data_IF_133951894078
#
_entry.id   IF_133951894078
#
_cell.length_a   1.000
_cell.length_b   1.000
_cell.length_c   1.000
_cell.angle_alpha   90.00
_cell.angle_beta   90.00
_cell.angle_gamma   90.00
#
_symmetry.space_group_name_H-M   'P 1'
#
loop_
_entity.id
_entity.type
_entity.pdbx_description
1 polymer ?
#
# COMPACT_ATOMS: atom_id res chain seq x y z
N UNK A 1 26.28 10.09 6.62
CA UNK A 1 25.08 9.45 7.56
C UNK A 1 25.57 7.61 7.53
N UNK A 2 25.44 7.25 8.65
CA UNK A 2 25.61 5.54 8.56
C UNK A 2 24.85 4.73 7.81
N UNK A 3 25.11 3.95 6.86
CA UNK A 3 24.38 2.86 6.04
C UNK A 3 22.88 2.68 6.62
N UNK A 4 22.94 2.46 7.71
CA UNK A 4 21.57 2.05 8.68
C UNK A 4 20.73 3.58 8.53
N UNK A 5 20.95 4.72 9.19
CA UNK A 5 20.60 5.76 8.64
C UNK A 5 19.86 6.27 6.83
N UNK A 6 20.28 5.63 6.48
CA UNK A 6 20.49 5.88 4.54
C UNK A 6 19.15 4.78 4.35
N UNK A 7 19.54 3.98 5.34
CA UNK A 7 18.50 2.98 4.80
C UNK A 7 16.78 3.33 5.70
N UNK A 8 16.79 3.48 6.80
CA UNK A 8 15.72 4.15 7.44
C UNK A 8 15.29 5.61 6.72
N UNK A 9 15.92 6.04 5.99
CA UNK A 9 15.20 7.37 4.94
C UNK A 9 14.65 6.97 4.15
N UNK A 10 15.40 6.32 3.20
CA UNK A 10 15.08 5.81 1.94
C UNK A 10 13.91 4.88 1.89
N UNK A 11 13.71 4.09 3.07
CA UNK A 11 12.47 3.20 3.51
C UNK A 11 11.18 3.83 4.25
N UNK A 12 11.42 4.70 4.56
CA UNK A 12 10.31 5.87 5.20
C UNK A 12 9.91 6.48 4.41
N UNK A 13 10.57 7.09 3.06
CA UNK A 13 10.19 7.83 2.18
C UNK A 13 9.57 6.57 1.15
N UNK A 14 9.92 5.61 0.77
CA UNK A 14 9.18 4.44 -0.34
C UNK A 14 7.88 4.65 0.40
N UNK A 15 7.80 4.00 2.06
CA UNK A 15 6.55 3.81 2.63
C UNK A 15 5.73 4.68 2.13
N UNK A 16 6.22 5.79 2.44
CA UNK A 16 5.08 7.22 2.11
C UNK A 16 4.75 7.31 0.88
N UNK A 17 5.70 7.22 -0.34
CA UNK A 17 5.44 7.65 -1.42
C UNK A 17 4.41 6.32 -2.05
N UNK A 18 4.59 5.21 -1.17
CA UNK A 18 3.88 3.58 -1.17
C UNK A 18 2.53 4.56 -0.88
N UNK A 19 1.93 4.92 -0.53
CA UNK A 19 0.95 5.26 0.54
C UNK A 19 -0.43 5.84 -0.25
N UNK A 20 0.50 6.84 -1.34
CA UNK A 20 0.32 7.38 -2.72
C UNK A 20 -0.50 6.85 -3.57
N UNK A 21 0.77 5.80 -3.70
CA UNK A 21 0.33 4.73 -4.93
C UNK A 21 -0.39 3.33 -5.21
N UNK A 22 -0.73 3.42 -3.91
CA UNK A 22 -1.50 2.40 -3.73
C UNK A 22 -2.99 2.46 -4.27
N UNK A 23 -2.73 1.70 -5.13
CA UNK A 23 -4.58 1.27 -5.83
C UNK A 23 -5.69 0.58 -4.41
N UNK A 24 -6.92 1.49 -4.77
CA UNK A 24 -8.12 0.67 -3.29
C UNK A 24 -9.15 0.49 -4.53
N UNK A 25 -9.71 0.75 -5.82
CA UNK A 25 -10.61 -0.40 -6.14
C UNK A 25 -10.62 0.27 -8.17
N UNK A 26 -11.79 -0.20 -8.49
CA UNK A 26 -11.63 0.07 -9.64
C UNK A 26 -13.52 -0.52 -10.21
N UNK A 27 -13.83 0.53 -11.04
CA UNK A 27 -15.09 0.52 -11.32
C UNK A 27 -15.41 0.02 -12.68
N UNK A 28 -15.53 -0.95 -13.26
CA UNK A 28 -15.78 -1.59 -14.46
C UNK A 28 -16.23 -0.67 -15.64
N UNK A 29 -17.95 -0.26 -14.46
CA UNK A 29 -18.50 0.28 -15.56
C UNK A 29 -18.57 1.82 -15.94
N UNK A 30 -17.70 2.53 -14.52
CA UNK A 30 -17.26 3.73 -14.76
C UNK A 30 -16.03 4.27 -15.34
N UNK A 31 -15.50 3.13 -15.31
CA UNK A 31 -14.12 3.28 -16.18
C UNK A 31 -12.93 3.89 -15.11
N UNK A 32 -13.41 4.17 -13.66
CA UNK A 32 -13.08 5.08 -12.57
C UNK A 32 -12.03 3.74 -11.25
N UNK A 33 -11.12 4.59 -11.36
CA UNK A 33 -10.20 4.02 -10.26
C UNK A 33 -10.26 4.73 -9.10
N UNK A 34 -9.82 4.54 -7.66
CA UNK A 34 -9.50 4.61 -6.65
C UNK A 34 -8.04 4.36 -6.84
N UNK A 35 -7.11 5.48 -6.04
CA UNK A 35 -5.96 5.44 -5.32
C UNK A 35 -5.62 6.30 -4.19
N UNK A 36 -4.24 6.12 -3.75
CA UNK A 36 -4.27 6.04 -2.48
C UNK A 36 -4.21 7.90 -2.47
N UNK A 37 -3.93 9.19 -3.10
CA UNK A 37 -3.81 10.01 -3.22
C UNK A 37 -5.30 10.92 -3.44
N UNK A 38 -5.89 9.95 -4.62
CA UNK A 38 -7.48 9.85 -4.88
C UNK A 38 -7.87 9.86 -3.74
N UNK A 39 -7.72 8.88 -2.79
CA UNK A 39 -8.57 8.99 -1.34
C UNK A 39 -8.42 9.78 -0.22
N UNK A 40 -7.08 10.22 -0.25
CA UNK A 40 -6.89 11.11 0.36
C UNK A 40 -7.20 12.63 0.41
N UNK A 41 -7.10 12.93 -1.16
CA UNK A 41 -7.76 13.79 -1.43
C UNK A 41 -9.41 14.63 -1.28
N UNK A 42 -9.97 13.06 -1.43
CA UNK A 42 -11.60 13.37 -1.04
C UNK A 42 -12.02 12.77 0.57
N UNK A 43 -11.08 12.44 1.21
CA UNK A 43 -11.50 12.21 2.12
C UNK A 43 -12.95 12.34 2.64
N UNK A 44 -13.19 13.77 2.57
CA UNK A 44 -14.17 14.95 2.82
C UNK A 44 -15.30 13.88 2.42
N UNK A 45 -15.38 14.25 1.11
CA UNK A 45 -16.70 12.99 0.02
C UNK A 45 -16.61 11.96 0.38
N UNK A 46 -15.35 11.10 0.57
CA UNK A 46 -16.07 9.84 0.90
C UNK A 46 -16.82 9.43 2.15
N UNK A 47 -16.15 10.38 3.21
CA UNK A 47 -17.22 10.31 4.42
C UNK A 47 -18.59 10.40 4.24
N UNK A 48 -18.91 11.92 3.43
CA UNK A 48 -19.94 12.30 3.27
C UNK A 48 -21.24 11.57 2.50
N UNK A 49 -20.62 10.68 1.12
CA UNK A 49 -21.05 9.92 0.48
C UNK A 49 -20.44 8.42 0.25
N UNK A 50 -20.57 7.79 1.55
CA UNK A 50 -20.08 6.81 1.96
C UNK A 50 -20.68 5.62 0.81
N UNK A 51 -22.40 5.52 0.52
CA UNK A 51 -22.95 5.16 -0.11
C UNK A 51 -22.50 4.67 -1.49
N UNK A 52 -21.74 6.20 -1.79
CA UNK A 52 -21.39 5.81 -3.40
C UNK A 52 -19.99 5.09 -3.25
N UNK A 53 -19.06 5.34 -2.53
CA UNK A 53 -18.47 4.00 -2.27
C UNK A 53 -17.56 2.99 -2.07
N UNK A 54 -19.39 2.47 -0.99
CA UNK A 54 -19.05 1.19 -1.02
C UNK A 54 -19.89 0.07 -1.92
N UNK A 55 -20.66 0.83 -2.71
CA UNK A 55 -20.79 0.19 -4.16
C UNK A 55 -20.19 -0.69 -4.69
N UNK A 56 -18.54 -0.24 -4.85
CA UNK A 56 -17.92 -0.60 -5.62
C UNK A 56 -16.46 -2.13 -4.47
N UNK A 57 -17.76 -2.51 -3.48
CA UNK A 57 -17.14 -3.02 -2.58
C UNK A 57 -18.19 -3.93 -2.13
N UNK A 58 -19.09 -4.21 -3.31
CA UNK A 58 -20.33 -4.67 -2.71
C UNK A 58 -21.36 -4.06 -1.69
N UNK A 59 -21.57 -2.63 -1.58
CA UNK A 59 -22.15 -2.12 -0.73
C UNK A 59 -21.96 -1.76 0.94
N UNK A 60 -20.48 -2.82 1.01
CA UNK A 60 -20.04 -2.61 2.22
C UNK A 60 -19.32 -1.49 2.81
N UNK A 61 -19.81 -0.59 3.82
CA UNK A 61 -19.64 0.88 4.09
C UNK A 61 -18.43 0.67 4.96
N UNK A 62 -18.73 -0.22 5.44
CA UNK A 62 -17.26 -0.47 7.00
C UNK A 62 -16.07 -1.07 6.09
N UNK A 63 -15.90 -1.37 5.03
CA UNK A 63 -14.64 -1.55 4.20
C UNK A 63 -13.83 -0.03 3.63
N UNK A 64 -15.10 0.98 3.24
CA UNK A 64 -13.92 2.28 3.04
C UNK A 64 -13.49 2.56 4.45
N UNK A 65 -14.19 2.46 5.35
CA UNK A 65 -13.35 2.54 6.44
C UNK A 65 -12.44 2.18 6.91
N UNK A 66 -12.03 1.16 6.60
CA UNK A 66 -10.82 -0.21 7.16
C UNK A 66 -9.90 0.38 6.03
N UNK A 67 -10.19 0.62 4.85
CA UNK A 67 -8.82 1.24 4.17
C UNK A 67 -8.13 2.85 4.43
N UNK A 68 -9.34 3.74 4.80
CA UNK A 68 -8.64 4.55 5.24
C UNK A 68 -7.96 4.61 6.75
N UNK A 69 -8.30 3.13 7.86
CA UNK A 69 -7.75 3.11 8.67
C UNK A 69 -5.95 2.51 8.02
N UNK A 70 -6.11 1.91 7.05
CA UNK A 70 -5.19 0.73 7.03
C UNK A 70 -3.64 2.29 6.08
N UNK A 71 -4.61 3.27 5.37
CA UNK A 71 -3.71 3.79 5.10
C UNK A 71 -3.02 4.96 5.83
N UNK A 72 -3.99 4.96 7.43
CA UNK A 72 -2.99 6.32 7.84
C UNK A 72 -2.36 5.58 8.65
N UNK A 73 -2.38 4.20 9.06
CA UNK A 73 -1.07 3.40 9.86
C UNK A 73 -0.07 3.23 8.80
N UNK A 74 -0.27 3.58 7.53
CA UNK A 74 0.81 3.44 6.79
C UNK A 74 1.82 4.74 6.52
N UNK A 75 0.60 5.89 6.70
CA UNK A 75 1.52 7.17 6.94
C UNK A 75 2.27 7.10 8.10
N UNK A 76 1.49 6.79 9.08
CA UNK A 76 2.16 7.12 10.21
C UNK A 76 3.70 5.95 10.52
N UNK A 77 3.34 4.72 9.97
CA UNK A 77 4.39 3.65 9.90
C UNK A 77 5.74 4.50 9.01
N UNK A 78 5.68 5.35 7.92
CA UNK A 78 6.54 5.72 7.00
C UNK A 78 7.14 7.08 7.69
N UNK A 79 6.49 8.14 8.72
CA UNK A 79 6.71 8.73 10.10
C UNK A 79 7.64 7.89 11.04
N UNK A 80 7.39 6.73 11.31
CA UNK A 80 7.87 6.21 11.95
C UNK A 80 9.48 5.84 11.80
N UNK A 81 9.63 4.98 10.84
CA UNK A 81 10.83 4.77 10.12
C UNK A 81 11.32 5.57 9.76
N UNK A 82 11.10 6.93 9.76
CA UNK A 82 11.80 8.08 9.17
C UNK A 82 12.51 8.70 10.77
N UNK A 83 11.63 8.47 12.00
CA UNK A 83 11.96 8.94 13.11
C UNK A 83 13.42 7.96 13.96
N UNK A 84 13.18 6.71 12.83
CA UNK A 84 14.27 5.61 13.06
C UNK A 84 15.55 6.14 12.90
N UNK A 85 15.83 7.44 12.22
CA UNK A 85 17.17 8.01 12.05
C UNK A 85 18.03 7.96 13.03
N UNK A 86 16.79 8.11 14.23
CA UNK A 86 17.18 8.65 15.78
C UNK A 86 17.12 7.43 16.36
N UNK A 87 16.64 6.69 16.33
CA UNK A 87 15.87 5.16 17.50
C UNK A 87 15.80 4.26 16.63
N UNK A 88 16.82 3.31 17.02
CA UNK A 88 16.74 2.09 15.94
C UNK A 88 15.47 1.53 16.15
N UNK A 89 14.57 1.36 17.16
CA UNK A 89 13.30 0.95 17.47
C UNK A 89 12.32 0.84 16.86
N UNK A 90 12.38 2.46 16.91
CA UNK A 90 11.39 3.46 16.15
C UNK A 90 11.61 2.75 14.65
N UNK A 91 12.42 2.80 13.56
CA UNK A 91 13.05 2.01 12.26
C UNK A 91 12.16 0.75 12.32
N UNK A 92 12.65 -0.21 13.75
CA UNK A 92 11.74 -1.74 13.37
C UNK A 92 10.45 -1.61 13.24
N UNK A 93 10.06 -1.57 14.65
CA UNK A 93 8.59 -0.64 14.24
C UNK A 93 7.73 -0.47 13.60
N UNK A 94 8.12 0.47 13.03
CA UNK A 94 7.66 1.43 11.74
C UNK A 94 7.51 0.74 10.66
N UNK A 95 8.59 -0.22 10.66
CA UNK A 95 8.86 -0.94 9.22
C UNK A 95 8.04 -2.81 9.63
N UNK A 96 7.91 -3.04 10.93
CA UNK A 96 7.10 -4.31 10.54
C UNK A 96 5.49 -4.44 9.64
N UNK A 97 5.00 -3.58 9.91
CA UNK A 97 3.26 -2.88 9.41
C UNK A 97 3.62 -3.43 7.87
N UNK A 98 3.75 -2.07 7.10
CA UNK A 98 4.25 -2.15 5.55
C UNK A 98 4.89 -3.06 5.85
N UNK A 99 5.97 -4.02 6.29
CA UNK A 99 6.39 -5.61 5.42
C UNK A 99 5.58 -6.38 5.60
N UNK A 100 4.94 -6.67 6.51
CA UNK A 100 4.00 -7.84 6.53
C UNK A 100 2.71 -7.61 6.11
N UNK A 101 1.93 -6.58 5.88
CA UNK A 101 1.02 -5.96 4.90
C UNK A 101 1.18 -6.60 3.77
N UNK A 102 2.44 -5.75 3.00
CA UNK A 102 2.49 -5.98 1.36
C UNK A 102 3.38 -7.44 1.14
N UNK A 103 3.56 -8.03 2.27
CA UNK A 103 3.57 -9.78 2.22
C UNK A 103 2.83 -10.26 2.03
N UNK A 104 1.53 -10.58 3.21
CA UNK A 104 0.49 -10.82 2.60
C UNK A 104 -0.36 -10.74 1.56
N UNK A 105 -0.22 -9.55 0.86
CA UNK A 105 -0.68 -9.05 -0.29
C UNK A 105 -0.73 -10.12 -1.42
N UNK A 106 1.06 -9.52 -1.34
CA UNK A 106 1.58 -10.77 -2.62
C UNK A 106 1.24 -11.85 -2.39
N UNK A 107 1.38 -12.34 -1.57
CA UNK A 107 1.07 -13.82 -1.43
C UNK A 107 0.05 -14.30 -1.24
N UNK A 108 -0.99 -13.38 -1.28
CA UNK A 108 -2.34 -13.66 -1.51
C UNK A 108 -2.78 -13.62 -3.30
N UNK A 109 -1.93 -12.47 -3.74
CA UNK A 109 -1.71 -12.26 -5.41
C UNK A 109 -1.28 -13.59 -6.11
N UNK A 110 -0.55 -14.55 -4.97
CA UNK A 110 0.25 -15.65 -5.85
C UNK A 110 -0.21 -17.09 -5.75
N UNK A 111 -1.46 -17.15 -4.63
CA UNK A 111 -2.67 -18.21 -4.10
C UNK A 111 -1.31 -19.09 -3.29
N UNK A 112 -0.50 -18.32 -2.58
CA UNK A 112 0.28 -19.30 -1.76
C UNK A 112 -0.30 -19.30 -0.41
N UNK A 113 -1.30 -18.47 0.26
CA UNK A 113 -1.42 -18.60 1.44
C UNK A 113 -3.04 -19.21 1.42
N UNK A 114 -3.75 -18.57 0.45
CA UNK A 114 -5.14 -19.19 0.63
C UNK A 114 -5.35 -18.97 -1.11
N UNK A 115 -5.65 -20.76 -1.11
CA UNK A 115 -5.90 -21.82 -2.00
C UNK A 115 -7.76 -21.39 -2.41
N UNK A 116 -7.82 -20.27 -2.56
CA UNK A 116 -9.28 -19.66 -3.97
C UNK A 116 -8.72 -17.97 -3.75
N UNK A 117 -8.64 -17.69 -4.76
CA UNK A 117 -8.11 -16.27 -4.71
C UNK A 117 -9.47 -15.25 -4.70
N UNK A 118 -11.01 -15.74 -4.13
CA UNK A 118 -11.96 -15.06 -3.81
C UNK A 118 -12.02 -15.12 -2.38
N UNK A 119 -11.55 -13.69 -1.65
CA UNK A 119 -12.85 -13.21 -0.97
C UNK A 119 -12.08 -11.41 -1.35
N UNK A 120 -12.89 -10.28 -1.95
CA UNK A 120 -12.67 -9.14 -1.65
C UNK A 120 -11.18 -8.71 -1.20
N UNK A 121 -10.33 -8.57 -0.82
CA UNK A 121 -9.34 -8.01 0.02
C UNK A 121 -8.11 -7.69 -1.25
N UNK A 122 -8.20 -8.38 -2.12
CA UNK A 122 -6.98 -8.37 -3.05
C UNK A 122 -7.94 -7.36 -4.00
N UNK A 123 -9.03 -7.42 -4.94
CA UNK A 123 -10.19 -6.25 -4.87
C UNK A 123 -10.14 -4.66 -4.88
N UNK A 124 -9.32 -5.12 -3.62
CA UNK A 124 -9.35 -3.52 -2.80
C UNK A 124 -7.93 -2.93 -2.91
N UNK A 125 -7.07 -3.60 -3.84
CA UNK A 125 -5.67 -3.02 -4.22
C UNK A 125 -5.04 -3.54 -5.71
N UNK A 126 -6.45 -3.44 -6.46
CA UNK A 126 -6.12 -3.95 -8.04
C UNK A 126 -5.85 -2.46 -8.62
N UNK A 127 -5.64 -2.46 -9.45
CA UNK A 127 -5.50 -1.42 -10.27
C UNK A 127 -5.36 -1.01 -11.60
N UNK A 128 -5.58 -0.28 -12.79
CA UNK A 128 -5.40 0.31 -13.78
C UNK A 128 -3.89 1.64 -13.92
N UNK A 129 -3.68 2.29 -14.81
CA UNK A 129 -2.65 2.82 -14.89
C UNK A 129 -3.38 4.50 -14.22
N UNK A 130 -2.55 5.34 -13.99
CA UNK A 130 -2.73 6.97 -13.33
C UNK A 130 -3.08 7.22 -14.94
N UNK A 131 -2.23 6.72 -15.95
CA UNK A 131 -2.45 7.13 -17.42
C UNK A 131 -2.41 6.27 -18.25
N UNK A 132 -3.29 5.59 -19.08
CA UNK A 132 -2.95 4.23 -19.52
C UNK A 132 -1.96 4.49 -20.69
N UNK A 133 -1.33 3.44 -20.74
CA UNK A 133 0.08 3.62 -21.60
C UNK A 133 1.31 4.47 -21.43
N UNK A 134 1.08 5.49 -20.19
CA UNK A 134 2.12 6.21 -19.62
C UNK A 134 2.74 6.12 -18.25
N UNK A 135 1.89 6.34 -17.23
CA UNK A 135 2.15 5.70 -15.94
C UNK A 135 2.05 4.34 -15.36
N UNK A 136 2.11 3.27 -15.88
CA UNK A 136 2.15 2.43 -14.90
C UNK A 136 1.98 2.48 -13.55
N UNK A 137 0.98 1.87 -12.91
CA UNK A 137 0.54 1.53 -11.22
C UNK A 137 0.57 0.30 -11.25
N UNK A 138 0.47 -0.66 -12.36
CA UNK A 138 0.47 -1.65 -12.19
C UNK A 138 2.04 -2.64 -12.43
N UNK A 139 2.22 -3.74 -11.49
CA UNK A 139 2.93 -4.44 -12.50
C UNK A 139 2.26 -6.08 -13.07
N UNK A 140 2.46 -6.37 -14.08
CA UNK A 140 1.51 -6.97 -14.71
C UNK A 140 2.30 -8.84 -13.91
N UNK A 141 1.75 -9.43 -13.51
CA UNK A 141 1.94 -10.99 -12.58
C UNK A 141 1.00 -12.17 -13.11
N UNK A 142 1.99 -13.07 -13.14
CA UNK A 142 1.21 -14.45 -13.42
C UNK A 142 1.32 -14.54 -15.25
N UNK A 143 1.65 -16.18 -15.62
CA UNK A 143 1.77 -16.59 -16.53
C UNK A 143 1.54 -15.46 -18.46
N UNK A 144 0.74 -14.72 -18.29
CA UNK A 144 0.26 -14.10 -19.35
C UNK A 144 -0.22 -12.61 -19.08
N UNK A 145 0.26 -12.63 -18.07
CA UNK A 145 0.00 -10.55 -17.66
C UNK A 145 -1.37 -10.43 -17.32
N UNK A 146 -2.46 -11.69 -16.84
CA UNK A 146 -3.67 -11.50 -16.36
C UNK A 146 -4.00 -10.60 -15.04
N UNK A 147 -3.26 -10.59 -14.57
CA UNK A 147 -3.50 -9.89 -12.93
C UNK A 147 -2.44 -8.99 -12.68
N UNK A 148 -3.21 -8.11 -12.45
CA UNK A 148 -2.24 -6.66 -11.96
C UNK A 148 -2.01 -6.71 -10.74
N UNK A 149 -0.85 -6.49 -9.76
CA UNK A 149 -0.50 -5.76 -8.38
C UNK A 149 -0.22 -4.37 -8.56
N UNK A 150 -0.96 -3.64 -7.69
CA UNK A 150 -0.40 -2.18 -7.50
C UNK A 150 1.24 -2.01 -6.92
N UNK A 151 1.68 -1.62 -8.19
CA UNK A 151 3.27 -1.00 -8.24
C UNK A 151 3.41 -0.20 -6.77
N UNK A 152 2.42 0.58 -6.00
CA UNK A 152 2.34 0.89 -4.25
C UNK A 152 2.60 -0.42 -3.76
N UNK A 153 2.20 -1.62 -4.02
CA UNK A 153 2.50 -2.51 -2.97
C UNK A 153 3.90 -3.35 -3.07
N UNK A 154 4.86 -3.28 -4.11
CA UNK A 154 5.87 -3.56 -4.03
C UNK A 154 7.01 -2.36 -3.22
N UNK A 155 6.34 -1.20 -3.65
CA UNK A 155 7.33 -0.07 -3.06
C UNK A 155 7.11 -0.19 -1.67
N UNK A 156 5.95 -0.25 -1.13
CA UNK A 156 5.32 -0.43 0.17
C UNK A 156 6.42 -1.49 0.77
N UNK A 157 6.57 -3.04 -0.03
CA UNK A 157 7.43 -3.80 0.80
C UNK A 157 8.75 -3.59 0.37
N UNK A 158 9.27 -2.77 0.01
CA UNK A 158 10.59 -2.55 -0.63
C UNK A 158 10.81 -1.40 0.74
N UNK A 159 10.08 -0.48 1.15
CA UNK A 159 9.98 0.28 1.89
C UNK A 159 10.18 -0.21 3.32
N UNK A 160 9.23 -1.18 3.52
CA UNK A 160 9.15 -2.23 5.14
C UNK A 160 10.45 -2.82 5.12
N UNK A 161 11.38 -3.52 3.97
CA UNK A 161 12.24 -4.36 4.10
C UNK A 161 13.41 -3.39 4.22
N UNK A 162 14.20 -1.86 3.30
CA UNK A 162 14.87 -1.18 3.95
C UNK A 162 14.83 -0.45 5.26
N UNK A 163 14.05 -0.27 6.01
CA UNK A 163 13.80 0.57 7.19
C UNK A 163 13.85 -0.95 7.98
N UNK A 164 13.93 -2.07 7.87
CA UNK A 164 13.52 -3.09 8.80
C UNK A 164 15.33 -2.76 8.66
N UNK A 165 16.05 -3.50 7.86
CA UNK A 165 17.30 -3.77 7.50
C UNK A 165 18.46 -2.57 8.31
N UNK A 166 17.84 -0.84 7.78
CA UNK A 166 18.15 -0.04 8.55
C UNK A 166 18.38 0.18 10.05
N UNK A 167 17.08 -0.37 10.59
CA UNK A 167 16.63 -0.52 12.22
C UNK A 167 17.68 -1.84 12.27
N UNK A 168 18.23 -3.04 12.04
CA UNK A 168 19.38 -3.63 12.43
C UNK A 168 20.35 -3.57 12.31
N UNK A 169 20.98 -3.11 11.39
CA UNK A 169 22.36 -2.42 11.07
C UNK A 169 22.48 -1.31 11.97
N UNK A 170 21.61 -0.59 12.58
CA UNK A 170 21.79 0.43 13.36
C UNK A 170 22.07 1.92 12.86
N UNK A 171 21.68 2.99 13.79
CA UNK A 171 21.53 3.75 13.58
C UNK A 171 22.59 4.67 14.34
N UNK A 172 23.64 4.51 14.31
CA UNK A 172 24.76 4.98 14.95
C UNK A 172 25.71 5.51 13.78
#
# INVERSE_FOLDING_TARGET
MSSGKTFCFIGGIMTLVATFLLGFGYDPLAEMGFFGIGFLMNIDNIFEDTLFYSTLFDGQDFVVYLLFIVLIIFLISGFIQLAGLKNRIAAIIGSLLPLFISLVFISDFYDILIPDPVTNITTFFWNQSIVEGIVPLHVPVGALGSLEVSLGTYILLGGGILGFIGGIMGVE
#
